data_IF_449433534835
#
_entry.id   IF_449433534835
#
_cell.length_a   1.000
_cell.length_b   1.000
_cell.length_c   1.000
_cell.angle_alpha   90.00
_cell.angle_beta   90.00
_cell.angle_gamma   90.00
#
_symmetry.space_group_name_H-M   'P 1'
#
loop_
_entity.id
_entity.type
_entity.pdbx_description
1 polymer ?
#
# COMPACT_ATOMS: atom_id res chain seq x y z
N UNK A 1 5.53 -14.11 18.63
CA UNK A 1 4.31 -12.68 19.07
C UNK A 1 5.25 -11.94 17.85
N UNK A 2 5.83 -11.37 17.77
CA UNK A 2 6.85 -10.71 16.31
C UNK A 2 6.79 -11.53 15.06
N UNK A 3 6.48 -12.77 15.20
CA UNK A 3 6.69 -13.43 14.36
C UNK A 3 5.08 -13.77 13.41
N UNK A 4 4.37 -13.57 14.19
CA UNK A 4 2.79 -13.75 13.99
C UNK A 4 2.36 -12.14 12.72
N UNK A 5 3.12 -10.55 13.38
CA UNK A 5 2.88 -9.85 12.67
C UNK A 5 3.70 -9.66 11.56
N UNK A 6 4.99 -10.25 11.52
CA UNK A 6 5.87 -10.37 10.05
C UNK A 6 4.92 -11.67 9.31
N UNK A 7 4.62 -12.13 9.52
CA UNK A 7 3.90 -13.38 8.43
C UNK A 7 2.52 -12.52 7.97
N UNK A 8 1.76 -11.88 8.66
CA UNK A 8 0.49 -10.87 8.25
C UNK A 8 1.03 -9.72 7.20
N UNK A 9 2.05 -8.93 7.15
CA UNK A 9 2.79 -8.22 6.93
C UNK A 9 3.33 -8.92 5.44
N UNK A 10 4.04 -10.19 5.55
CA UNK A 10 4.53 -10.73 4.35
C UNK A 10 3.24 -10.63 3.52
N UNK A 11 2.02 -11.36 4.17
CA UNK A 11 0.73 -11.70 3.53
C UNK A 11 0.34 -10.85 2.52
N UNK A 12 0.10 -9.13 3.33
CA UNK A 12 -0.43 -7.86 2.90
C UNK A 12 0.19 -7.94 1.66
N UNK A 13 1.65 -7.75 1.68
CA UNK A 13 2.82 -7.72 0.43
C UNK A 13 2.44 -7.88 -0.60
N UNK A 14 2.36 -9.39 -0.85
CA UNK A 14 1.91 -10.26 -1.97
C UNK A 14 0.65 -9.91 -2.08
N UNK A 15 -0.67 -9.34 -1.15
CA UNK A 15 -1.77 -8.73 -1.73
C UNK A 15 -1.64 -7.87 -2.54
N UNK A 16 -0.39 -6.88 -2.24
CA UNK A 16 -0.35 -6.15 -2.55
C UNK A 16 -0.11 -5.92 -3.78
N UNK A 17 1.07 -6.76 -3.96
CA UNK A 17 1.67 -6.93 -5.30
C UNK A 17 0.87 -7.03 -6.45
N UNK A 18 -0.03 -8.43 -5.57
CA UNK A 18 -1.35 -9.14 -7.18
C UNK A 18 -2.07 -8.01 -7.36
N UNK A 19 -2.39 -7.28 -6.34
CA UNK A 19 -3.61 -5.90 -7.12
C UNK A 19 -2.86 -5.01 -7.86
N UNK A 20 -1.21 -4.47 -7.75
CA UNK A 20 -0.94 -4.02 -8.50
C UNK A 20 -0.61 -4.79 -9.53
N UNK A 21 -0.35 -5.56 -10.21
CA UNK A 21 -0.97 -6.36 -11.53
C UNK A 21 -1.79 -6.33 -11.81
N UNK A 22 -2.70 -6.59 -11.03
CA UNK A 22 -4.10 -6.04 -11.96
C UNK A 22 -4.94 -4.96 -11.82
N UNK A 23 -4.38 -4.56 -11.12
CA UNK A 23 -4.45 -2.80 -11.36
C UNK A 23 -6.04 -2.29 -10.96
N UNK A 24 -6.27 -3.42 -9.47
CA UNK A 24 -7.64 -3.23 -8.29
C UNK A 24 -6.90 -1.85 -7.81
N UNK A 25 -7.68 -0.65 -8.12
CA UNK A 25 -6.57 0.57 -7.40
C UNK A 25 -7.74 0.29 -5.91
N UNK A 26 -8.77 -0.02 -5.78
CA UNK A 26 -9.87 0.19 -4.75
C UNK A 26 -9.22 -0.85 -3.79
N UNK A 27 -8.97 -1.99 -4.02
CA UNK A 27 -8.21 -3.14 -3.35
C UNK A 27 -7.10 -2.31 -2.88
N UNK A 28 -6.19 -2.12 -4.01
CA UNK A 28 -4.60 -1.57 -3.34
C UNK A 28 -5.04 -0.85 -2.44
N UNK A 29 -5.71 0.60 -2.28
CA UNK A 29 -5.64 0.87 -1.36
C UNK A 29 -5.80 0.70 0.24
N UNK A 30 -7.26 -0.51 -0.01
CA UNK A 30 -7.95 -0.80 1.30
C UNK A 30 -6.69 -1.90 1.87
N UNK A 31 -5.69 -2.44 1.11
CA UNK A 31 -4.69 -3.64 1.33
C UNK A 31 -3.48 -2.26 1.94
N UNK A 32 -2.80 -1.40 1.43
CA UNK A 32 -2.23 -0.26 2.20
C UNK A 32 -2.60 0.16 3.19
N UNK A 33 -3.82 0.72 3.25
CA UNK A 33 -4.55 1.37 5.19
C UNK A 33 -4.33 -0.24 6.11
N UNK A 34 -5.07 -1.09 5.52
CA UNK A 34 -5.02 -2.61 6.80
C UNK A 34 -2.58 -2.85 7.31
N UNK A 35 -2.29 -2.47 5.71
CA UNK A 35 -0.41 -2.61 6.08
C UNK A 35 -0.22 -1.71 7.32
N UNK A 36 -0.27 -0.36 6.75
CA UNK A 36 -0.18 0.64 7.89
C UNK A 36 -0.53 0.63 8.90
N UNK A 37 -1.73 0.00 9.49
CA UNK A 37 -2.20 0.15 10.59
C UNK A 37 -1.50 -0.69 10.86
N UNK A 38 -1.09 -2.53 10.67
CA UNK A 38 -0.62 -3.36 11.51
C UNK A 38 0.98 -3.17 11.46
N UNK A 39 1.91 -2.29 10.67
CA UNK A 39 2.95 -1.78 10.87
C UNK A 39 3.20 -0.64 12.14
N UNK A 40 2.31 0.32 12.01
CA UNK A 40 2.13 1.12 13.32
C UNK A 40 1.91 0.40 14.44
N UNK A 41 0.85 -0.70 14.35
CA UNK A 41 0.59 -1.53 15.55
C UNK A 41 1.66 -2.05 16.43
N UNK A 42 2.78 -2.67 15.31
CA UNK A 42 3.85 -3.22 15.80
C UNK A 42 4.66 -2.97 16.42
N UNK A 43 4.94 -1.24 15.46
CA UNK A 43 5.75 -0.82 15.74
C UNK A 43 5.64 0.24 17.68
N UNK A 44 4.47 0.37 17.82
CA UNK A 44 3.87 0.60 19.31
C UNK A 44 3.56 -0.10 20.23
N UNK A 45 3.85 -1.37 19.94
CA UNK A 45 4.01 -2.61 20.85
C UNK A 45 5.40 -3.03 21.64
N UNK A 46 5.40 -1.89 22.83
CA UNK A 46 6.79 -1.85 23.50
C UNK A 46 7.19 -3.34 24.32
N UNK A 47 6.13 -3.99 24.33
CA UNK A 47 6.27 -5.62 24.55
C UNK A 47 6.89 -6.46 23.66
N UNK A 48 6.82 -6.02 22.46
CA UNK A 48 7.05 -6.70 21.19
C UNK A 48 8.58 -6.44 20.83
N UNK A 49 8.54 -4.91 20.46
CA UNK A 49 9.99 -4.23 20.60
C UNK A 49 11.14 -4.40 21.42
N UNK A 50 10.85 -4.62 22.32
CA UNK A 50 11.86 -4.23 23.32
C UNK A 50 12.12 -6.29 23.46
N UNK A 51 11.40 -6.90 23.14
CA UNK A 51 11.90 -8.28 23.27
C UNK A 51 12.84 -8.66 22.00
N UNK A 52 12.28 -7.79 20.66
CA UNK A 52 13.37 -8.46 19.33
C UNK A 52 14.42 -8.96 19.27
N UNK A 53 15.05 -9.62 18.87
CA UNK A 53 17.03 -10.16 18.97
C UNK A 53 17.25 -9.19 17.80
N UNK A 54 18.59 -9.20 17.26
CA UNK A 54 19.21 -7.98 16.51
C UNK A 54 18.77 -8.85 15.45
N UNK A 55 18.48 -9.98 14.84
CA UNK A 55 17.82 -10.34 13.82
C UNK A 55 16.50 -9.96 13.32
N UNK A 56 15.61 -9.85 14.26
CA UNK A 56 14.66 -9.05 14.19
C UNK A 56 14.23 -8.03 13.70
N UNK A 57 15.35 -7.13 14.34
CA UNK A 57 15.31 -5.73 14.22
C UNK A 57 15.23 -5.18 12.92
N UNK A 58 16.46 -6.08 12.28
CA UNK A 58 17.07 -5.95 11.01
C UNK A 58 15.76 -6.37 10.00
N UNK A 59 14.86 -7.37 10.04
CA UNK A 59 14.15 -8.05 9.44
C UNK A 59 12.85 -6.78 9.70
N UNK A 60 12.60 -6.09 10.62
CA UNK A 60 11.79 -5.32 11.16
C UNK A 60 11.93 -3.72 10.02
N UNK A 61 13.03 -3.09 10.19
CA UNK A 61 13.65 -2.50 9.37
C UNK A 61 13.41 -2.06 8.21
N UNK A 62 14.02 -3.51 7.47
CA UNK A 62 13.79 -3.89 5.97
C UNK A 62 12.28 -4.17 5.42
N UNK A 63 11.86 -4.54 6.67
CA UNK A 63 9.86 -4.45 5.88
C UNK A 63 9.63 -3.06 6.04
N UNK A 64 9.99 -1.98 7.04
CA UNK A 64 9.78 -0.76 6.90
C UNK A 64 9.80 0.15 5.84
N UNK A 65 11.15 -0.39 5.75
CA UNK A 65 11.63 0.35 4.19
C UNK A 65 10.53 0.16 3.04
N UNK A 66 10.30 -1.47 2.92
CA UNK A 66 9.56 -2.37 1.98
C UNK A 66 8.10 -1.61 2.00
N UNK A 67 7.50 -0.99 3.00
CA UNK A 67 6.71 -0.88 3.14
C UNK A 67 6.14 0.92 2.66
N UNK A 68 6.99 1.45 3.24
CA UNK A 68 7.29 3.37 2.45
C UNK A 68 7.21 2.72 1.19
N UNK A 69 8.26 2.13 0.71
CA UNK A 69 8.33 1.90 -0.69
C UNK A 69 6.99 1.56 -1.75
N UNK A 70 6.60 0.80 -1.00
CA UNK A 70 5.05 0.00 -1.48
C UNK A 70 3.89 1.00 -1.39
N UNK A 71 3.71 2.09 -0.22
CA UNK A 71 2.91 3.17 -0.33
C UNK A 71 3.56 4.60 -1.38
N UNK A 72 4.99 4.45 -0.88
CA UNK A 72 4.89 5.84 -2.51
C UNK A 72 4.67 5.17 -4.08
N UNK A 73 4.70 3.77 -4.01
CA UNK A 73 4.30 3.51 -5.40
C UNK A 73 2.71 3.15 -5.39
N UNK A 74 1.86 3.20 -4.51
CA UNK A 74 0.47 3.27 -4.28
C UNK A 74 0.08 4.63 -4.79
N UNK A 75 0.90 5.05 -4.01
CA UNK A 75 0.76 6.88 -4.21
C UNK A 75 0.53 7.49 -5.80
N UNK A 76 1.56 7.07 -6.28
CA UNK A 76 1.82 7.37 -7.51
C UNK A 76 1.25 7.16 -8.79
N UNK A 77 0.42 5.30 -8.64
CA UNK A 77 -0.48 4.61 -9.43
C UNK A 77 -1.89 4.95 -9.21
N UNK A 78 -2.28 5.34 -7.88
CA UNK A 78 -3.78 5.72 -8.04
C UNK A 78 -3.48 7.71 -8.57
N UNK A 79 -2.56 7.89 -8.12
CA UNK A 79 -2.58 9.61 -9.22
C UNK A 79 -2.50 9.73 -10.75
N UNK A 80 -1.86 8.46 -11.31
CA UNK A 80 -2.21 8.74 -12.57
C UNK A 80 -3.02 7.91 -13.14
N UNK A 81 -4.05 7.07 -12.06
CA UNK A 81 -5.74 6.31 -12.15
C UNK A 81 -6.13 7.59 -11.91
N UNK A 82 -6.06 8.29 -11.18
CA UNK A 82 -7.25 9.57 -11.25
C UNK A 82 -6.98 10.57 -12.51
N UNK A 83 -5.84 10.83 -12.70
CA UNK A 83 -5.49 12.02 -13.61
C UNK A 83 -6.02 11.06 -15.34
N UNK A 84 -5.66 9.53 -15.47
CA UNK A 84 -6.57 9.26 -16.97
C UNK A 84 -7.60 9.32 -16.62
N UNK A 85 -8.70 9.30 -15.38
CA UNK A 85 -10.19 9.27 -15.24
C UNK A 85 -10.69 10.66 -15.80
N UNK A 86 -9.73 11.48 -15.31
CA UNK A 86 -10.42 13.37 -15.28
C UNK A 86 -10.22 13.16 -16.42
N UNK A 87 -9.04 13.23 -17.22
CA UNK A 87 -8.46 13.06 -18.47
C UNK A 87 -9.79 12.82 -19.42
N UNK A 88 -9.97 11.63 -19.39
CA UNK A 88 -11.42 10.79 -19.93
C UNK A 88 -12.52 11.60 -19.57
N UNK A 89 -13.26 11.95 -18.98
CA UNK A 89 -14.53 12.67 -18.20
C UNK A 89 -13.88 14.06 -18.99
N UNK A 90 -12.81 14.86 -19.08
CA UNK A 90 -12.67 16.14 -19.76
C UNK A 90 -13.14 15.83 -21.40
N UNK A 91 -12.54 14.57 -21.85
CA UNK A 91 -12.65 14.19 -23.56
C UNK A 91 -14.13 14.21 -23.65
N UNK A 92 -14.64 13.39 -22.88
CA UNK A 92 -16.16 12.91 -23.39
C UNK A 92 -17.16 14.64 -22.91
N UNK A 93 -17.10 15.14 -21.80
CA UNK A 93 -17.33 16.33 -21.69
C UNK A 93 -17.16 17.54 -23.15
N UNK A 94 -16.05 17.54 -23.82
CA UNK A 94 -16.02 18.54 -24.78
C UNK A 94 -16.38 17.81 -26.30
N UNK A 95 -16.32 16.58 -26.43
CA UNK A 95 -17.26 15.88 -26.96
C UNK A 95 -18.68 15.99 -27.25
N UNK A 96 -19.60 16.17 -26.30
CA UNK A 96 -20.76 16.35 -25.72
C UNK A 96 -21.19 18.13 -26.45
N UNK A 97 -20.37 18.39 -26.16
CA UNK A 97 -20.42 19.90 -26.52
C UNK A 97 -19.93 20.42 -27.80
N UNK A 98 -19.51 19.76 -28.64
CA UNK A 98 -19.17 19.57 -29.76
C UNK A 98 -20.96 19.14 -30.57
N UNK A 99 -21.32 18.09 -29.92
CA UNK A 99 -22.65 17.83 -30.99
C UNK A 99 -23.90 18.78 -30.53
N UNK A 100 -23.75 19.57 -29.38
CA UNK A 100 -25.42 20.44 -29.59
C UNK A 100 -24.89 21.32 -30.65
#
# INVERSE_FOLDING_TARGET
MAKTYFTEISRLKDQIDFALDKNNFEELNSLSNSLEALVKTLVEDRKITDNLSKSEINVLVKLLEDVARYEELTKKRFKEYTYSVSRSRKMHEAYKQHRG
#
